data_IF_084136767616
#
_entry.id   IF_084136767616
#
_cell.length_a   1.000
_cell.length_b   1.000
_cell.length_c   1.000
_cell.angle_alpha   90.00
_cell.angle_beta   90.00
_cell.angle_gamma   90.00
#
_symmetry.space_group_name_H-M   'P 1'
#
loop_
_entity.id
_entity.type
_entity.pdbx_description
1 polymer ?
#
# COMPACT_ATOMS: atom_id res chain seq x y z
N UNK A 1 -29.96 -14.93 -43.47
CA UNK A 1 -28.62 -15.03 -42.23
C UNK A 1 -28.48 -13.71 -42.14
N UNK A 2 -29.04 -13.48 -41.04
CA UNK A 2 -28.42 -13.13 -39.53
C UNK A 2 -27.65 -11.71 -39.31
N UNK A 3 -28.34 -10.97 -38.95
CA UNK A 3 -27.62 -9.93 -38.04
C UNK A 3 -27.27 -10.36 -36.90
N UNK A 4 -25.64 -9.79 -36.70
CA UNK A 4 -25.19 -9.95 -35.06
C UNK A 4 -25.61 -8.71 -34.17
N UNK A 5 -25.80 -8.93 -33.54
CA UNK A 5 -26.69 -7.60 -32.36
C UNK A 5 -25.06 -7.27 -31.87
N UNK A 6 -25.38 -5.64 -31.83
CA UNK A 6 -24.04 -4.56 -31.31
C UNK A 6 -24.16 -5.09 -29.99
N UNK A 7 -23.29 -5.67 -29.01
CA UNK A 7 -23.58 -5.45 -27.18
C UNK A 7 -22.24 -4.45 -27.29
N UNK A 8 -23.43 -3.08 -26.84
CA UNK A 8 -23.07 -2.16 -25.83
C UNK A 8 -23.27 -2.27 -24.48
N UNK A 9 -21.90 -3.01 -23.71
CA UNK A 9 -22.03 -2.67 -23.05
C UNK A 9 -21.64 -1.32 -21.90
N UNK A 10 -22.97 -1.02 -21.41
CA UNK A 10 -22.82 0.16 -20.63
C UNK A 10 -22.56 -0.24 -19.46
N UNK A 11 -20.61 0.63 -19.38
CA UNK A 11 -20.10 0.95 -18.09
C UNK A 11 -20.83 1.95 -17.39
N UNK A 12 -21.73 1.48 -16.92
CA UNK A 12 -22.79 2.21 -15.87
C UNK A 12 -21.51 2.67 -15.03
N UNK A 13 -20.92 3.65 -14.63
CA UNK A 13 -20.00 4.01 -13.69
C UNK A 13 -20.97 3.98 -12.05
N UNK A 14 -20.67 3.16 -11.54
CA UNK A 14 -21.30 2.39 -9.94
C UNK A 14 -20.26 3.90 -9.13
N UNK A 15 -21.25 5.18 -9.40
CA UNK A 15 -20.78 6.28 -8.47
C UNK A 15 -21.11 5.57 -7.02
N UNK A 16 -20.10 5.42 -6.38
CA UNK A 16 -20.37 5.37 -4.72
C UNK A 16 -21.71 5.61 -4.46
N UNK A 17 -22.41 5.15 -3.62
CA UNK A 17 -23.31 5.97 -3.00
C UNK A 17 -23.02 7.22 -2.19
N UNK A 18 -23.91 7.91 -1.67
CA UNK A 18 -23.35 8.60 -0.91
C UNK A 18 -22.71 8.25 0.66
N UNK A 19 -21.62 8.40 1.09
CA UNK A 19 -20.91 8.02 1.61
C UNK A 19 -21.37 8.83 2.86
N UNK A 20 -21.18 8.56 4.34
CA UNK A 20 -22.24 9.14 5.37
C UNK A 20 -20.69 10.01 5.67
N UNK A 21 -21.08 11.25 6.24
CA UNK A 21 -19.90 12.42 6.61
C UNK A 21 -19.26 11.62 7.93
N UNK A 22 -18.50 12.71 8.78
CA UNK A 22 -17.80 12.16 9.52
C UNK A 22 -18.94 12.14 10.64
N UNK A 23 -18.91 10.98 11.28
CA UNK A 23 -20.24 10.20 12.27
C UNK A 23 -19.05 9.53 13.50
N UNK A 24 -19.68 9.25 14.65
CA UNK A 24 -19.28 8.50 15.92
C UNK A 24 -20.29 8.06 16.28
N UNK A 25 -19.94 7.20 17.04
CA UNK A 25 -21.37 6.30 17.71
C UNK A 25 -21.10 5.31 18.57
N UNK A 26 -21.82 5.03 20.06
CA UNK A 26 -21.81 4.42 21.07
C UNK A 26 -22.38 3.30 21.11
N UNK A 27 -21.90 2.20 21.16
CA UNK A 27 -22.66 0.89 20.50
C UNK A 27 -23.56 0.40 22.01
N UNK A 28 -23.10 0.83 23.20
CA UNK A 28 -24.31 1.02 23.92
C UNK A 28 -23.82 0.06 24.96
N UNK A 29 -23.58 -1.15 24.68
CA UNK A 29 -22.95 -2.68 24.53
C UNK A 29 -22.19 -3.29 23.86
N UNK A 30 -21.06 -3.67 23.96
CA UNK A 30 -20.16 -4.77 23.08
C UNK A 30 -20.76 -5.37 21.81
N UNK A 31 -20.19 -4.63 20.46
CA UNK A 31 -21.24 -5.15 19.32
C UNK A 31 -20.14 -5.99 18.82
N UNK A 32 -20.99 -7.27 18.59
CA UNK A 32 -20.52 -8.31 17.33
C UNK A 32 -20.53 -8.25 16.51
N UNK A 33 -21.56 -7.17 15.84
CA UNK A 33 -21.58 -6.93 14.16
C UNK A 33 -21.71 -5.72 13.75
N UNK A 34 -20.83 -5.34 13.37
CA UNK A 34 -20.94 -3.57 13.05
C UNK A 34 -21.64 -2.71 11.76
N UNK A 35 -22.40 -4.04 10.97
CA UNK A 35 -23.52 -3.42 10.10
C UNK A 35 -24.28 -3.32 10.63
N UNK A 36 -24.78 -3.35 12.25
CA UNK A 36 -26.50 -3.45 12.72
C UNK A 36 -25.99 -2.49 13.81
N UNK A 37 -26.54 -1.17 13.25
CA UNK A 37 -26.76 0.22 14.01
C UNK A 37 -27.38 0.70 14.87
N UNK A 38 -28.79 0.02 14.30
CA UNK A 38 -30.16 0.39 14.94
C UNK A 38 -30.33 0.82 16.48
N UNK A 39 -29.04 -0.11 17.12
CA UNK A 39 -29.81 0.85 18.59
C UNK A 39 -28.43 1.32 19.16
N UNK A 40 -27.53 1.65 18.17
CA UNK A 40 -26.16 3.00 18.56
C UNK A 40 -26.76 4.00 18.64
N UNK A 41 -26.04 4.51 20.01
CA UNK A 41 -25.88 5.87 20.18
C UNK A 41 -24.98 6.86 19.41
N UNK A 42 -25.61 7.91 18.97
CA UNK A 42 -24.95 8.94 18.58
C UNK A 42 -24.07 9.82 19.28
N UNK A 43 -22.11 9.68 19.33
CA UNK A 43 -21.52 10.30 20.45
C UNK A 43 -21.50 11.99 19.93
N UNK A 44 -21.29 12.86 21.00
CA UNK A 44 -20.81 13.95 20.86
C UNK A 44 -19.35 14.35 21.43
N UNK A 45 -18.68 15.52 21.35
CA UNK A 45 -17.11 15.64 21.72
C UNK A 45 -16.91 15.53 22.93
N UNK A 46 -15.82 15.11 23.52
CA UNK A 46 -16.16 14.92 25.22
C UNK A 46 -16.76 13.80 25.64
N UNK A 47 -16.98 12.97 24.85
CA UNK A 47 -18.43 12.31 25.41
C UNK A 47 -17.49 10.38 26.07
N UNK A 48 -17.52 9.84 26.89
CA UNK A 48 -16.87 8.50 27.37
C UNK A 48 -17.62 7.57 26.55
N UNK A 49 -17.68 6.44 26.15
CA UNK A 49 -19.05 5.48 25.33
C UNK A 49 -19.13 4.37 26.52
N UNK A 50 -20.63 3.82 26.58
CA UNK A 50 -21.07 2.81 27.59
C UNK A 50 -20.39 1.31 27.05
N UNK A 51 -20.52 1.44 25.52
CA UNK A 51 -19.99 0.18 24.89
C UNK A 51 -18.91 0.78 24.30
N UNK A 52 -18.64 0.33 22.87
CA UNK A 52 -17.54 0.26 22.03
C UNK A 52 -17.83 1.57 21.68
N UNK A 53 -16.83 2.51 21.67
CA UNK A 53 -16.52 3.90 20.13
C UNK A 53 -16.54 3.46 19.25
N UNK A 54 -17.47 3.50 18.12
CA UNK A 54 -17.09 3.52 16.84
C UNK A 54 -17.09 4.99 15.74
N UNK A 55 -16.02 5.42 15.15
CA UNK A 55 -15.82 6.90 14.69
C UNK A 55 -15.70 5.76 12.76
N UNK A 56 -16.66 6.64 11.93
CA UNK A 56 -16.18 6.38 10.81
C UNK A 56 -15.93 8.14 9.83
N UNK A 57 -15.04 8.38 8.55
CA UNK A 57 -15.50 9.49 7.58
C UNK A 57 -15.83 8.77 6.30
N UNK A 58 -16.73 7.88 6.11
CA UNK A 58 -17.09 7.03 5.23
C UNK A 58 -16.04 6.64 4.37
N UNK A 59 -14.82 6.26 4.49
CA UNK A 59 -14.11 5.69 3.52
C UNK A 59 -13.26 4.35 4.95
N UNK A 60 -12.86 4.80 6.10
CA UNK A 60 -12.07 4.11 6.90
C UNK A 60 -13.40 4.10 8.33
N UNK A 61 -13.56 2.99 8.99
CA UNK A 61 -14.61 2.76 10.58
C UNK A 61 -13.28 2.59 11.16
N UNK A 62 -12.95 3.52 12.62
CA UNK A 62 -12.41 2.69 13.38
C UNK A 62 -13.15 2.81 15.11
N UNK A 63 -12.49 1.52 15.25
CA UNK A 63 -13.46 0.82 16.45
C UNK A 63 -12.62 0.86 17.78
N UNK A 64 -12.46 1.78 18.44
CA UNK A 64 -12.23 1.23 20.23
C UNK A 64 -13.23 0.29 21.13
N UNK A 65 -12.78 -0.79 21.23
CA UNK A 65 -13.69 -1.86 22.03
C UNK A 65 -13.54 -1.47 23.41
N UNK A 66 -14.65 -1.87 24.18
CA UNK A 66 -14.92 -0.86 25.56
C UNK A 66 -13.48 -1.91 26.42
N UNK A 67 -13.10 -3.29 25.81
CA UNK A 67 -11.90 -3.82 26.49
C UNK A 67 -10.89 -4.73 25.71
N UNK A 68 -11.07 -4.05 24.34
CA UNK A 68 -10.08 -4.11 23.29
C UNK A 68 -8.67 -4.03 23.99
N UNK A 69 -7.76 -4.03 23.00
CA UNK A 69 -6.65 -3.99 23.22
C UNK A 69 -5.73 -2.64 22.24
N UNK A 70 -6.62 -1.83 21.42
CA UNK A 70 -6.45 -0.78 20.52
C UNK A 70 -7.23 -0.42 19.81
N UNK A 71 -7.03 0.37 18.95
CA UNK A 71 -8.07 1.02 17.90
C UNK A 71 -7.81 0.18 16.59
N UNK A 72 -8.95 -0.35 16.30
CA UNK A 72 -9.19 -1.56 15.44
C UNK A 72 -9.75 -0.52 13.72
N UNK A 73 -8.94 -0.67 12.57
CA UNK A 73 -9.66 0.06 11.77
C UNK A 73 -10.06 -1.15 10.40
N UNK A 74 -11.74 -0.98 10.66
CA UNK A 74 -11.86 -1.53 9.04
C UNK A 74 -12.06 -0.24 7.58
N UNK A 75 -11.82 -1.15 7.00
CA UNK A 75 -12.04 -0.53 5.46
C UNK A 75 -13.62 -0.44 5.23
N UNK A 76 -13.75 0.63 4.25
CA UNK A 76 -15.40 0.56 3.78
C UNK A 76 -15.50 0.42 2.41
N UNK A 77 -14.46 0.35 1.63
CA UNK A 77 -14.61 0.53 0.28
C UNK A 77 -15.54 -0.31 -0.48
N UNK A 78 -15.53 -1.52 0.07
CA UNK A 78 -16.67 -2.73 -0.33
C UNK A 78 -17.74 -2.70 -0.21
N UNK A 79 -18.71 -1.60 0.70
CA UNK A 79 -19.70 -1.48 1.24
C UNK A 79 -19.97 -2.13 2.92
N UNK A 80 -19.36 -2.87 3.45
CA UNK A 80 -19.00 -3.89 4.39
C UNK A 80 -17.48 -3.23 5.61
N UNK A 81 -18.24 -3.33 6.71
CA UNK A 81 -16.40 -2.99 7.25
C UNK A 81 -15.75 -4.43 6.73
N UNK A 82 -14.33 -4.47 6.83
CA UNK A 82 -13.42 -5.37 6.45
C UNK A 82 -12.21 -4.75 7.54
N UNK A 83 -12.06 -6.02 8.33
CA UNK A 83 -10.78 -5.61 9.48
C UNK A 83 -9.65 -5.53 8.72
N UNK A 84 -8.99 -4.66 8.83
CA UNK A 84 -7.44 -4.33 8.25
C UNK A 84 -6.39 -4.52 9.00
N UNK A 85 -6.88 -4.30 10.12
CA UNK A 85 -5.47 -3.66 11.04
C UNK A 85 -6.21 -3.35 12.57
N UNK A 86 -4.88 -3.04 13.67
CA UNK A 86 -4.92 -2.89 14.87
C UNK A 86 -3.87 -1.86 15.70
N UNK A 87 -4.40 -0.38 16.04
CA UNK A 87 -3.31 0.28 16.09
C UNK A 87 -2.70 0.38 17.83
N UNK A 88 -1.87 0.06 18.68
CA UNK A 88 -1.96 0.09 19.85
C UNK A 88 -0.75 0.38 20.38
N UNK A 89 0.11 0.89 21.77
CA UNK A 89 1.29 1.25 22.19
C UNK A 89 1.89 -0.09 22.29
N UNK A 90 3.01 -0.52 21.67
CA UNK A 90 4.13 -1.67 22.51
C UNK A 90 3.89 -2.05 23.96
N UNK A 91 3.52 -3.83 24.07
CA UNK A 91 3.08 -3.56 25.54
C UNK A 91 2.07 -2.94 26.16
N UNK A 92 1.18 -2.45 25.67
CA UNK A 92 0.02 -1.97 25.81
C UNK A 92 -1.02 -3.54 26.44
N UNK A 93 -1.58 -3.51 28.20
CA UNK A 93 -2.44 -4.06 28.10
C UNK A 93 -4.36 -3.98 27.16
N UNK A 94 -5.17 -4.26 28.22
CA UNK A 94 -6.29 -4.18 27.91
C UNK A 94 -6.64 -2.23 28.00
N UNK A 95 -7.23 -1.63 26.80
CA UNK A 95 -7.93 -0.39 26.82
C UNK A 95 -8.35 -0.17 28.83
N UNK A 96 -7.86 1.40 29.08
CA UNK A 96 -8.39 1.52 30.42
C UNK A 96 -9.45 3.01 30.06
N UNK A 97 -9.50 3.53 29.29
CA UNK A 97 -10.33 5.03 29.04
C UNK A 97 -10.59 5.14 27.96
N UNK A 98 -11.54 5.55 27.07
CA UNK A 98 -11.61 5.69 25.47
C UNK A 98 -12.64 7.50 25.87
N UNK A 99 -12.03 8.29 25.14
CA UNK A 99 -12.43 9.44 25.25
C UNK A 99 -12.86 9.99 23.47
N UNK A 100 -14.17 10.15 22.89
CA UNK A 100 -14.01 11.06 21.77
C UNK A 100 -13.93 12.40 22.04
N UNK A 101 -13.15 12.51 21.77
CA UNK A 101 -12.24 14.02 22.19
C UNK A 101 -12.88 15.27 20.66
N UNK A 102 -12.97 14.95 19.78
CA UNK A 102 -13.47 15.49 18.54
C UNK A 102 -14.46 14.94 17.71
N UNK A 103 -15.43 15.40 17.82
CA UNK A 103 -16.55 14.83 16.44
C UNK A 103 -16.94 16.06 15.60
N UNK A 104 -16.92 16.13 14.00
CA UNK A 104 -17.18 17.50 13.53
C UNK A 104 -16.98 17.26 12.39
N UNK A 105 -17.74 18.83 11.44
CA UNK A 105 -17.06 18.88 9.74
C UNK A 105 -15.67 18.48 9.15
N UNK A 106 -14.51 18.75 10.27
CA UNK A 106 -12.93 18.57 9.80
C UNK A 106 -12.50 16.95 10.47
N UNK A 107 -13.68 16.63 10.70
CA UNK A 107 -13.09 14.77 11.15
C UNK A 107 -13.00 14.51 12.90
N UNK A 108 -12.93 13.58 13.24
CA UNK A 108 -13.16 13.08 14.70
C UNK A 108 -11.90 12.39 15.53
N UNK A 109 -11.62 12.57 16.61
CA UNK A 109 -10.72 12.05 17.03
C UNK A 109 -10.79 11.41 18.43
N UNK A 110 -10.23 10.09 18.72
CA UNK A 110 -10.52 9.20 20.02
C UNK A 110 -9.08 9.40 20.62
N UNK A 111 -9.11 9.21 21.82
CA UNK A 111 -8.51 9.40 22.65
C UNK A 111 -8.24 7.96 23.87
N UNK A 112 -7.25 7.14 23.14
CA UNK A 112 -7.18 5.67 24.35
C UNK A 112 -6.43 6.33 25.19
N UNK A 113 -6.46 5.33 26.05
CA UNK A 113 -5.10 5.20 27.83
C UNK A 113 -5.15 3.83 28.03
N UNK A 114 -4.44 3.48 28.19
CA UNK A 114 -3.68 2.58 28.93
C UNK A 114 -2.46 2.73 30.04
N UNK A 115 -2.78 1.96 31.00
CA UNK A 115 -1.84 1.91 32.47
C UNK A 115 -0.48 2.97 32.31
N UNK A 116 -0.12 2.91 30.75
CA UNK A 116 1.44 3.66 31.14
C UNK A 116 1.63 4.84 29.80
N UNK A 117 0.40 4.61 28.81
CA UNK A 117 0.29 5.19 27.85
C UNK A 117 -0.67 5.90 27.38
N UNK A 118 -0.87 7.08 26.55
CA UNK A 118 -2.09 7.22 25.99
C UNK A 118 -1.44 7.96 24.77
N UNK A 119 -2.32 7.77 23.26
CA UNK A 119 -2.62 7.84 21.94
C UNK A 119 -3.40 8.63 21.75
N UNK A 120 -3.88 9.97 21.16
CA UNK A 120 -4.75 10.35 19.85
C UNK A 120 -4.75 10.12 19.10
N UNK A 121 -6.07 9.14 18.35
CA UNK A 121 -6.26 8.84 16.47
C UNK A 121 -7.41 9.53 16.00
N UNK A 122 -6.87 10.39 15.25
CA UNK A 122 -8.18 11.33 14.38
C UNK A 122 -8.12 10.20 13.19
N UNK A 123 -9.00 10.80 12.75
CA UNK A 123 -10.15 10.60 11.38
C UNK A 123 -9.85 11.59 10.31
N UNK A 124 -9.34 12.29 9.43
CA UNK A 124 -9.80 13.39 8.63
C UNK A 124 -10.96 12.93 8.21
N UNK A 125 -11.97 14.12 8.06
CA UNK A 125 -13.16 14.07 6.94
C UNK A 125 -12.20 13.60 5.65
N UNK A 126 -12.65 12.79 4.58
CA UNK A 126 -12.45 11.73 3.24
C UNK A 126 -10.82 11.53 3.18
N UNK A 127 -10.20 11.34 4.01
CA UNK A 127 -9.10 11.08 4.01
C UNK A 127 -8.88 9.43 4.24
N UNK A 128 -8.05 8.64 3.45
CA UNK A 128 -7.44 7.07 3.70
C UNK A 128 -6.66 6.70 4.90
N UNK A 129 -6.45 7.63 5.60
CA UNK A 129 -5.86 7.48 7.09
C UNK A 129 -6.21 7.93 8.57
N UNK A 130 -5.52 7.00 9.34
CA UNK A 130 -5.44 7.67 10.99
C UNK A 130 -4.60 8.33 11.01
N UNK A 131 -4.62 9.41 11.58
CA UNK A 131 -3.41 9.87 12.27
C UNK A 131 -3.25 9.56 13.95
N UNK A 132 -1.83 9.52 14.24
CA UNK A 132 -1.86 9.13 15.49
C UNK A 132 -0.61 9.81 16.18
N UNK A 133 -1.04 10.00 17.62
CA UNK A 133 -0.35 10.69 18.16
C UNK A 133 0.13 10.68 19.75
N UNK A 134 1.08 10.36 20.20
CA UNK A 134 1.57 10.46 21.43
C UNK A 134 0.74 11.34 22.46
N UNK A 135 0.02 11.27 23.64
CA UNK A 135 -0.33 12.45 24.32
C UNK A 135 0.64 12.00 25.69
N UNK A 136 0.77 10.44 26.10
CA UNK A 136 1.83 9.99 27.04
C UNK A 136 2.41 8.73 26.85
N UNK A 137 3.32 8.70 27.68
CA UNK A 137 4.22 7.91 27.43
C UNK A 137 4.92 7.35 25.70
N UNK A 138 6.04 6.78 25.90
CA UNK A 138 6.86 6.62 24.93
C UNK A 138 7.05 5.74 23.83
N UNK A 139 6.24 4.50 24.57
CA UNK A 139 6.27 3.89 23.81
C UNK A 139 5.62 3.37 22.16
N UNK A 140 6.31 2.77 21.47
CA UNK A 140 6.54 2.74 20.22
C UNK A 140 5.18 2.58 19.58
N UNK A 141 3.94 2.99 18.56
CA UNK A 141 2.99 2.49 17.80
C UNK A 141 3.48 0.98 17.43
N UNK A 142 2.48 0.28 17.72
CA UNK A 142 2.16 -1.29 16.99
C UNK A 142 1.33 -0.75 15.93
N UNK A 143 1.48 -1.07 14.48
CA UNK A 143 0.59 -1.20 13.83
C UNK A 143 0.70 -3.17 13.18
N UNK A 144 -0.74 -3.60 13.93
CA UNK A 144 -0.95 -5.00 13.62
C UNK A 144 -1.32 -5.09 12.92
N UNK A 145 -0.91 -5.75 11.88
CA UNK A 145 -1.56 -6.09 10.81
C UNK A 145 -0.82 -7.67 10.20
N UNK A 146 -1.38 -8.67 10.24
CA UNK A 146 -0.79 -10.21 9.57
C UNK A 146 -0.53 -10.21 8.27
N UNK A 147 0.60 -10.56 7.82
CA UNK A 147 0.94 -10.87 6.74
C UNK A 147 2.54 -11.63 6.19
N UNK A 148 2.67 -11.94 4.84
CA UNK A 148 4.14 -12.61 4.67
C UNK A 148 4.65 -11.50 4.20
N UNK A 149 4.38 -10.82 3.48
CA UNK A 149 5.41 -9.61 2.86
C UNK A 149 5.15 -8.27 3.89
N UNK A 150 6.50 -7.62 3.81
CA UNK A 150 6.15 -6.36 4.32
C UNK A 150 7.23 -5.43 3.25
N UNK A 151 7.24 -4.18 3.15
CA UNK A 151 8.19 -3.38 2.04
C UNK A 151 8.32 -2.39 2.58
N UNK A 152 9.85 -1.60 2.10
CA UNK A 152 10.22 -0.92 2.66
C UNK A 152 10.56 0.55 1.04
N UNK A 153 9.59 1.17 1.05
CA UNK A 153 9.47 1.44 -0.44
C UNK A 153 10.35 2.25 -0.72
N UNK A 154 11.63 2.40 -1.46
CA UNK A 154 12.55 3.57 -2.01
C UNK A 154 11.90 4.11 -3.33
N UNK A 155 11.76 5.37 -3.29
CA UNK A 155 11.32 6.01 -4.75
C UNK A 155 12.36 6.06 -5.37
N UNK A 156 13.28 6.60 -4.94
CA UNK A 156 14.85 6.70 -5.95
C UNK A 156 15.59 5.08 -6.40
N UNK A 157 15.52 4.12 -5.40
CA UNK A 157 16.40 2.83 -5.69
C UNK A 157 15.39 2.06 -5.86
N UNK A 158 16.29 0.72 -5.33
CA UNK A 158 15.38 -0.53 -5.08
C UNK A 158 14.64 -0.21 -3.50
N UNK A 159 13.61 -1.36 -3.88
CA UNK A 159 12.39 -1.60 -2.09
C UNK A 159 13.48 -2.09 -1.69
N UNK A 160 13.02 -2.40 -0.28
CA UNK A 160 13.26 -3.44 0.78
C UNK A 160 11.89 -4.73 0.77
N UNK A 161 12.29 -5.52 -0.50
CA UNK A 161 11.30 -6.84 0.12
C UNK A 161 11.59 -7.71 1.32
N UNK A 162 10.87 -7.90 2.10
CA UNK A 162 10.83 -8.47 3.22
C UNK A 162 9.64 -9.70 3.30
N UNK A 163 10.33 -10.95 2.86
CA UNK A 163 9.68 -12.56 3.13
C UNK A 163 9.54 -13.25 4.59
N UNK A 164 8.78 -12.92 5.32
CA UNK A 164 8.49 -13.70 6.27
C UNK A 164 9.01 -15.17 6.53
N UNK A 165 8.99 -15.83 5.71
CA UNK A 165 9.35 -17.38 5.36
C UNK A 165 11.16 -17.66 5.44
N UNK A 166 11.84 -16.26 5.04
CA UNK A 166 13.00 -15.92 4.99
C UNK A 166 13.97 -15.66 6.40
N UNK A 167 13.01 -15.10 7.43
CA UNK A 167 13.95 -14.36 8.34
C UNK A 167 13.50 -15.38 9.73
N UNK A 168 14.51 -16.19 9.62
CA UNK A 168 14.59 -16.98 11.21
C UNK A 168 14.45 -16.38 12.39
N UNK A 169 14.29 -15.15 12.82
CA UNK A 169 13.96 -14.76 13.67
C UNK A 169 12.83 -14.24 14.13
N UNK A 170 12.50 -13.87 15.57
CA UNK A 170 11.07 -13.28 15.61
C UNK A 170 10.78 -11.85 15.81
N UNK A 171 11.71 -11.21 15.75
CA UNK A 171 12.03 -9.94 15.60
C UNK A 171 13.11 -9.33 14.66
N UNK A 172 13.00 -8.62 14.03
CA UNK A 172 13.90 -7.46 13.36
C UNK A 172 13.61 -6.35 13.18
N UNK A 173 14.81 -5.12 12.96
CA UNK A 173 14.89 -3.83 13.32
C UNK A 173 15.38 -3.80 11.35
N UNK A 174 14.61 -2.96 10.32
CA UNK A 174 15.03 -2.67 9.00
C UNK A 174 14.61 -1.64 8.85
N UNK A 175 16.22 -0.88 8.10
CA UNK A 175 16.18 0.54 7.85
C UNK A 175 15.52 1.27 7.30
N UNK A 176 14.21 1.61 7.43
CA UNK A 176 13.15 2.29 7.17
C UNK A 176 13.03 3.72 6.94
N UNK A 177 12.99 4.61 5.73
CA UNK A 177 13.28 6.15 6.16
C UNK A 177 11.74 6.88 6.60
N UNK A 178 10.63 6.18 6.04
CA UNK A 178 9.57 7.16 6.73
C UNK A 178 8.13 6.27 6.02
N UNK A 179 8.70 5.08 5.64
CA UNK A 179 7.11 4.52 5.29
C UNK A 179 7.02 3.12 5.41
N UNK A 180 6.27 1.90 5.94
CA UNK A 180 6.13 0.65 6.00
C UNK A 180 4.95 0.32 5.59
N UNK A 181 5.18 -0.89 4.02
CA UNK A 181 3.75 -1.37 3.69
C UNK A 181 3.60 -2.87 4.19
N UNK A 182 2.48 -3.04 4.67
CA UNK A 182 2.19 -4.75 4.85
C UNK A 182 1.04 -4.86 3.85
N UNK A 183 1.41 -6.39 3.44
CA UNK A 183 0.74 -6.81 2.44
C UNK A 183 -0.26 -7.79 3.27
N UNK A 184 -1.89 -7.78 2.90
CA UNK A 184 -2.94 -8.45 3.66
C UNK A 184 -4.28 -9.09 2.72
N UNK A 185 -5.29 -9.70 3.39
CA UNK A 185 -6.40 -9.91 2.50
C UNK A 185 -6.19 -10.41 1.38
N UNK A 186 -5.27 -11.71 1.37
CA UNK A 186 -5.18 -11.96 0.08
C UNK A 186 -5.08 -11.38 -1.35
N UNK A 187 -4.38 -10.70 -1.33
CA UNK A 187 -4.31 -9.44 -2.41
C UNK A 187 -5.07 -8.14 -2.83
N UNK A 188 -6.00 -8.54 -1.62
CA UNK A 188 -7.34 -6.93 -1.98
C UNK A 188 -6.80 -5.97 -0.69
N UNK A 189 -5.66 -5.86 -0.21
CA UNK A 189 -5.30 -4.71 0.94
C UNK A 189 -4.01 -4.31 1.47
N UNK A 190 -3.59 -3.13 0.97
CA UNK A 190 -1.95 -2.89 1.73
C UNK A 190 -2.22 -1.95 2.89
N UNK A 191 -1.71 -2.49 4.23
CA UNK A 191 -1.62 -1.20 5.27
C UNK A 191 -0.37 -0.44 5.37
N UNK A 192 -0.45 0.39 5.11
CA UNK A 192 0.46 1.66 5.12
C UNK A 192 0.58 2.52 6.54
N UNK A 193 1.73 2.49 6.94
CA UNK A 193 2.29 3.36 8.14
C UNK A 193 3.26 4.59 7.55
N UNK A 194 3.02 5.83 7.55
CA UNK A 194 4.16 6.67 7.22
C UNK A 194 4.01 7.47 8.75
N UNK A 195 5.58 8.03 8.85
CA UNK A 195 5.88 8.77 10.40
C UNK A 195 6.92 9.82 10.17
N UNK A 196 6.82 10.47 11.24
CA UNK A 196 7.90 11.87 11.23
C UNK A 196 9.32 11.41 11.23
N UNK A 197 9.46 10.47 12.13
CA UNK A 197 10.33 9.88 13.41
C UNK A 197 11.65 9.86 11.98
N UNK A 198 12.33 9.89 11.53
CA UNK A 198 13.38 9.13 10.73
C UNK A 198 14.93 8.86 11.37
N UNK A 199 14.68 8.87 12.84
CA UNK A 199 15.68 8.53 13.82
C UNK A 199 15.90 7.12 14.06
N UNK A 200 15.01 6.36 13.98
CA UNK A 200 15.31 5.33 13.89
C UNK A 200 14.93 3.85 13.22
N UNK A 201 15.20 2.88 13.19
CA UNK A 201 14.49 1.78 11.98
C UNK A 201 13.04 1.18 12.69
N UNK A 202 12.37 0.70 11.88
CA UNK A 202 11.01 0.19 12.04
C UNK A 202 11.47 -1.26 12.13
N UNK A 203 10.90 -1.13 13.41
CA UNK A 203 10.89 -2.72 14.15
C UNK A 203 9.40 -3.87 13.87
N UNK A 204 9.97 -4.83 12.74
CA UNK A 204 9.22 -5.97 12.51
C UNK A 204 8.93 -7.22 13.40
N UNK A 205 7.68 -7.77 13.66
CA UNK A 205 7.73 -9.04 14.62
C UNK A 205 6.73 -9.97 13.78
N UNK A 206 7.65 -11.26 14.30
CA UNK A 206 7.12 -12.37 13.59
C UNK A 206 6.91 -13.45 14.11
N UNK A 207 6.12 -14.05 13.44
CA UNK A 207 5.53 -15.67 14.21
C UNK A 207 5.16 -17.13 13.23
N UNK A 208 5.01 -18.36 13.97
CA UNK A 208 5.22 -19.19 12.97
C UNK A 208 6.54 -19.85 12.78
N UNK A 209 6.47 -20.90 11.47
CA UNK A 209 7.21 -21.56 11.02
C UNK A 209 6.95 -21.81 9.84
N UNK A 210 8.34 -22.13 9.33
CA UNK A 210 7.85 -22.46 7.57
C UNK A 210 7.21 -21.74 6.69
N UNK A 211 5.88 -22.11 5.61
CA UNK A 211 5.07 -21.65 5.24
C UNK A 211 4.29 -21.43 5.40
N UNK A 212 4.13 -21.33 6.92
CA UNK A 212 2.96 -20.32 7.65
C UNK A 212 3.32 -19.85 8.78
N UNK A 213 5.34 -19.45 8.57
CA UNK A 213 5.58 -17.97 8.86
C UNK A 213 5.01 -16.55 8.76
N UNK A 214 4.64 -16.15 9.06
CA UNK A 214 3.84 -13.82 9.21
C UNK A 214 4.81 -13.32 9.90
N UNK A 215 4.76 -12.63 9.41
CA UNK A 215 4.79 -10.76 10.13
C UNK A 215 3.48 -10.85 11.11
N UNK A 216 3.45 -10.16 12.04
CA UNK A 216 2.54 -9.88 12.60
C UNK A 216 2.02 -8.38 13.19
N UNK A 217 2.85 -7.60 12.86
CA UNK A 217 3.27 -6.32 12.93
C UNK A 217 4.38 -5.89 12.68
N UNK A 218 4.32 -4.49 12.73
CA UNK A 218 5.42 -3.11 12.80
C UNK A 218 5.37 -2.35 14.18
N UNK A 219 6.90 -2.00 14.87
CA UNK A 219 6.71 -1.06 15.89
C UNK A 219 7.07 -0.02 15.43
N UNK A 220 6.54 1.04 15.33
CA UNK A 220 7.34 2.79 15.05
C UNK A 220 7.37 3.91 16.08
N UNK A 221 8.19 4.23 16.89
CA UNK A 221 8.38 5.35 17.72
C UNK A 221 7.93 6.66 17.22
N UNK A 222 7.03 6.56 17.64
CA UNK A 222 6.76 8.79 17.96
C UNK A 222 7.73 9.69 17.66
N UNK A 223 8.88 9.20 18.42
CA UNK A 223 10.10 9.92 18.40
C UNK A 223 9.57 11.15 19.56
N UNK A 224 10.10 12.60 19.08
CA UNK A 224 10.05 13.63 19.74
C UNK A 224 8.21 14.17 20.13
N UNK A 225 8.08 14.86 21.27
CA UNK A 225 6.72 14.76 21.54
C UNK A 225 5.93 15.65 20.37
N UNK A 226 4.83 15.25 19.70
CA UNK A 226 3.67 16.25 18.93
C UNK A 226 4.00 15.42 17.67
N UNK A 227 4.95 14.68 17.59
CA UNK A 227 5.69 13.46 16.11
C UNK A 227 4.18 13.09 15.48
N UNK A 228 3.42 12.75 14.63
CA UNK A 228 3.18 11.32 14.02
C UNK A 228 3.35 10.46 13.20
N UNK A 229 2.31 9.54 13.59
CA UNK A 229 2.59 8.38 12.70
C UNK A 229 0.85 8.35 11.87
N UNK A 230 1.03 8.28 10.48
CA UNK A 230 -0.53 7.99 9.59
C UNK A 230 -0.34 6.50 9.32
N UNK A 231 -1.57 5.85 9.56
CA UNK A 231 -1.76 4.50 8.82
C UNK A 231 -3.48 4.36 8.16
N UNK A 232 -2.68 4.55 6.82
CA UNK A 232 -3.63 3.91 6.26
C UNK A 232 -4.04 2.58 5.48
N UNK A 233 -4.90 2.60 4.80
CA UNK A 233 -5.44 1.19 3.97
C UNK A 233 -5.92 1.20 2.60
N UNK A 234 -5.31 0.97 1.67
CA UNK A 234 -5.63 1.14 0.27
C UNK A 234 -6.22 -0.14 0.09
N UNK A 235 -7.35 -0.35 -0.21
CA UNK A 235 -8.27 -2.03 -0.50
C UNK A 235 -8.90 -1.64 -1.73
N UNK A 236 -8.71 -2.63 -2.37
CA UNK A 236 -9.68 -3.34 -3.57
C UNK A 236 -9.09 -4.13 -4.33
N UNK A 237 -9.78 -5.32 -5.48
CA UNK A 237 -9.29 -6.42 -5.68
C UNK A 237 -8.35 -6.10 -6.45
N UNK A 238 -7.10 -7.20 -6.32
CA UNK A 238 -5.99 -7.62 -6.90
C UNK A 238 -5.18 -6.49 -7.14
N UNK A 239 -4.90 -5.56 -5.41
CA UNK A 239 -4.47 -4.09 -4.93
C UNK A 239 -3.00 -4.13 -5.07
N UNK A 240 -2.76 -5.43 -4.55
CA UNK A 240 -1.35 -5.95 -4.96
C UNK A 240 -1.33 -7.89 -5.78
N UNK A 241 -0.07 -8.48 -5.84
CA UNK A 241 -0.09 -9.48 -6.16
C UNK A 241 1.64 -10.09 -5.82
N UNK A 242 1.40 -11.10 -5.83
CA UNK A 242 2.75 -12.31 -5.87
C UNK A 242 2.95 -13.45 -5.89
N UNK A 243 4.09 -14.18 -7.03
CA UNK A 243 4.47 -15.09 -7.78
C UNK A 243 5.90 -15.79 -6.92
N UNK A 244 6.03 -16.72 -7.14
CA UNK A 244 6.98 -17.23 -6.71
C UNK A 244 7.55 -17.51 -8.20
N UNK A 245 9.14 -16.77 -8.19
CA UNK A 245 9.78 -17.12 -9.58
C UNK A 245 11.07 -17.55 -9.51
N UNK A 246 12.10 -18.79 -10.14
CA UNK A 246 13.29 -19.09 -10.04
C UNK A 246 13.54 -19.44 -11.07
N UNK A 247 15.31 -20.00 -10.85
CA UNK A 247 16.37 -19.97 -12.18
C UNK A 247 15.28 -20.74 -12.98
N UNK A 248 14.43 -21.63 -13.32
CA UNK A 248 13.76 -22.65 -14.53
C UNK A 248 12.66 -21.65 -15.14
N UNK A 249 12.74 -20.45 -14.65
CA UNK A 249 11.36 -19.67 -15.63
C UNK A 249 12.28 -18.74 -16.23
N UNK A 250 13.65 -18.32 -16.25
CA UNK A 250 14.33 -17.73 -17.16
C UNK A 250 14.02 -17.62 -18.49
N UNK A 251 13.84 -16.34 -19.25
CA UNK A 251 13.66 -15.85 -20.57
C UNK A 251 12.04 -16.30 -20.76
N UNK A 252 11.69 -17.26 -19.85
CA UNK A 252 9.93 -17.76 -19.85
C UNK A 252 9.31 -16.59 -19.72
N UNK A 253 7.74 -16.29 -20.42
CA UNK A 253 7.26 -15.65 -20.60
C UNK A 253 6.04 -16.48 -19.49
N UNK A 254 5.68 -15.56 -18.62
CA UNK A 254 4.98 -16.07 -17.64
C UNK A 254 3.40 -15.40 -17.57
N UNK A 255 2.78 -15.61 -17.99
CA UNK A 255 1.24 -14.66 -17.80
C UNK A 255 0.89 -15.08 -16.17
N UNK A 256 0.68 -13.66 -15.78
CA UNK A 256 0.16 -13.76 -14.13
C UNK A 256 -1.24 -14.03 -14.24
N UNK A 257 -1.72 -14.83 -13.21
CA UNK A 257 -3.09 -14.86 -12.35
C UNK A 257 -3.33 -13.22 -12.18
N UNK A 258 -3.39 -12.38 -12.55
CA UNK A 258 -3.38 -10.97 -12.07
C UNK A 258 -3.85 -10.28 -13.09
N UNK A 259 -4.96 -9.42 -12.85
CA UNK A 259 -4.98 -8.12 -14.03
C UNK A 259 -5.33 -6.75 -13.08
N UNK A 260 -4.36 -5.70 -13.76
CA UNK A 260 -3.98 -4.70 -13.16
C UNK A 260 -4.98 -4.08 -13.00
N UNK A 261 -5.90 -3.55 -11.37
CA UNK A 261 -6.94 -2.87 -11.45
C UNK A 261 -7.16 -1.79 -12.22
N UNK A 262 -6.48 -0.68 -11.87
CA UNK A 262 -6.61 0.55 -12.40
C UNK A 262 -5.07 0.94 -12.77
N UNK A 263 -5.10 2.03 -14.23
CA UNK A 263 -3.62 2.51 -14.36
C UNK A 263 -3.34 3.39 -13.33
N UNK A 264 -1.99 2.97 -13.21
CA UNK A 264 -1.02 3.58 -12.33
C UNK A 264 0.47 3.01 -12.74
N UNK A 265 1.44 4.03 -12.23
CA UNK A 265 2.71 3.49 -11.69
C UNK A 265 2.89 1.94 -10.99
N UNK A 266 2.79 0.49 -11.56
CA UNK A 266 3.60 -0.24 -10.51
C UNK A 266 4.90 -0.93 -9.74
N UNK A 267 4.88 -1.29 -9.00
CA UNK A 267 6.43 -1.50 -8.85
C UNK A 267 6.40 -3.06 -8.97
N UNK A 268 6.88 -3.50 -9.39
CA UNK A 268 7.65 -5.30 -9.24
C UNK A 268 9.17 -5.40 -8.94
N UNK A 269 8.43 -6.29 -7.76
CA UNK A 269 10.21 -6.34 -6.92
C UNK A 269 10.65 -8.35 -6.69
N UNK A 270 11.58 -8.05 -7.39
CA UNK A 270 12.02 -8.95 -7.98
C UNK A 270 12.98 -9.25 -6.27
N UNK A 271 12.56 -10.60 -6.01
CA UNK A 271 13.82 -11.14 -4.89
C UNK A 271 14.78 -11.79 -5.50
N UNK A 272 16.35 -11.59 -5.67
CA UNK A 272 17.24 -12.32 -6.06
C UNK A 272 17.72 -13.56 -5.42
N UNK A 273 18.77 -14.64 -6.19
CA UNK A 273 19.27 -15.13 -5.23
C UNK A 273 20.19 -14.80 -4.06
N UNK A 274 20.80 -13.63 -3.94
CA UNK A 274 21.39 -12.68 -2.96
C UNK A 274 20.73 -12.65 -1.57
N UNK A 275 19.06 -12.36 -1.55
CA UNK A 275 18.30 -11.84 -0.88
C UNK A 275 17.90 -10.71 -1.18
N UNK A 276 18.47 -9.54 -2.28
CA UNK A 276 18.50 -8.65 -2.22
C UNK A 276 17.02 -8.30 -3.52
N UNK A 277 17.01 -7.13 -2.84
CA UNK A 277 15.31 -7.37 -3.89
C UNK A 277 16.18 -6.32 -5.51
N UNK A 278 15.57 -6.31 -6.53
CA UNK A 278 15.71 -6.04 -7.92
C UNK A 278 14.24 -5.21 -7.98
N UNK A 279 14.16 -3.77 -8.32
CA UNK A 279 12.69 -3.20 -8.47
C UNK A 279 12.66 -2.24 -9.46
N UNK A 280 11.51 -3.13 -10.35
CA UNK A 280 11.04 -2.40 -11.87
C UNK A 280 10.11 -2.11 -11.89
N UNK A 281 9.55 -0.66 -12.70
CA UNK A 281 7.71 -0.33 -13.24
C UNK A 281 7.37 -1.36 -14.01
N UNK A 282 6.15 -1.88 -13.61
CA UNK A 282 5.31 -2.78 -14.42
C UNK A 282 5.22 -1.45 -15.54
N UNK A 283 5.11 -1.88 -16.96
CA UNK A 283 5.51 -1.14 -18.55
C UNK A 283 4.11 -1.33 -18.48
N UNK A 284 3.47 -0.46 -19.40
CA UNK A 284 1.98 0.02 -19.85
C UNK A 284 2.22 -0.54 -21.27
N UNK A 285 1.25 -0.80 -21.99
CA UNK A 285 1.63 -0.43 -23.78
C UNK A 285 1.20 0.80 -24.30
N UNK A 286 2.18 1.54 -24.98
CA UNK A 286 1.92 2.66 -25.75
C UNK A 286 0.84 2.84 -26.12
N UNK A 287 -0.24 3.27 -26.80
CA UNK A 287 -1.32 3.48 -26.96
C UNK A 287 -1.36 3.81 -28.69
N UNK A 288 -0.24 4.45 -28.64
CA UNK A 288 0.26 5.02 -30.23
C UNK A 288 1.57 4.37 -31.00
N UNK A 289 1.56 2.98 -30.71
CA UNK A 289 2.24 2.59 -31.17
C UNK A 289 2.03 0.36 -31.00
N UNK A 290 3.09 -0.41 -31.10
CA UNK A 290 2.98 -1.50 -31.03
C UNK A 290 4.32 -1.36 -29.60
N UNK A 291 4.38 -0.35 -28.95
CA UNK A 291 5.52 -0.86 -28.14
C UNK A 291 5.01 -0.47 -26.70
N UNK A 292 5.97 0.17 -25.74
CA UNK A 292 5.94 -0.03 -24.19
C UNK A 292 6.41 1.24 -23.72
N UNK A 293 5.03 1.90 -22.68
CA UNK A 293 5.97 3.05 -21.69
C UNK A 293 6.29 2.28 -20.69
N UNK A 294 7.31 3.02 -20.18
CA UNK A 294 7.79 2.66 -18.80
C UNK A 294 7.51 4.38 -17.96
N UNK A 295 6.30 3.79 -17.33
CA UNK A 295 5.85 5.43 -16.01
C UNK A 295 6.96 5.88 -15.37
N UNK A 296 7.27 7.31 -15.73
CA UNK A 296 7.86 7.89 -14.48
C UNK A 296 7.56 8.69 -13.56
N UNK A 297 8.38 8.56 -12.34
CA UNK A 297 8.03 9.44 -11.06
C UNK A 297 7.83 10.58 -11.30
N UNK A 298 8.89 11.36 -12.58
CA UNK A 298 9.56 12.95 -13.12
C UNK A 298 8.09 13.32 -14.05
N UNK A 299 7.62 12.45 -14.57
CA UNK A 299 6.79 12.91 -15.57
C UNK A 299 4.75 13.08 -14.40
N UNK A 300 4.66 13.30 -13.57
CA UNK A 300 3.93 13.41 -12.89
C UNK A 300 2.35 14.15 -14.12
N UNK A 301 2.65 14.56 -14.71
CA UNK A 301 1.75 15.38 -15.79
C UNK A 301 1.41 14.32 -16.80
N UNK A 302 1.27 12.76 -16.83
CA UNK A 302 1.52 11.77 -18.01
C UNK A 302 2.01 12.00 -18.50
N UNK A 303 2.86 13.30 -19.25
CA UNK A 303 3.77 13.32 -20.53
C UNK A 303 5.38 12.62 -20.11
N UNK A 304 5.05 11.94 -21.77
CA UNK A 304 6.62 11.40 -21.42
C UNK A 304 7.97 12.09 -21.30
N UNK A 305 8.84 12.11 -20.62
CA UNK A 305 9.85 13.08 -20.69
C UNK A 305 10.23 12.89 -21.96
N UNK A 306 10.71 14.87 -22.24
CA UNK A 306 11.05 15.27 -23.59
C UNK A 306 12.75 14.95 -23.34
N UNK A 307 13.28 14.97 -24.65
CA UNK A 307 14.54 15.09 -24.98
C UNK A 307 14.75 15.82 -23.98
N UNK A 308 15.71 15.78 -23.05
CA UNK A 308 17.04 16.99 -22.53
C UNK A 308 17.73 16.80 -23.69
N UNK A 309 18.42 18.79 -24.04
CA UNK A 309 19.77 18.64 -24.10
C UNK A 309 20.91 18.60 -23.04
N UNK A 310 22.04 17.75 -23.45
CA UNK A 310 23.37 17.83 -23.07
C UNK A 310 23.67 19.11 -22.51
N UNK A 311 24.94 19.13 -21.83
CA UNK A 311 25.94 20.01 -21.82
C UNK A 311 26.29 20.70 -23.07
N UNK A 312 26.57 20.52 -24.09
CA UNK A 312 26.99 20.83 -25.66
C UNK A 312 25.67 21.24 -26.52
N UNK A 313 24.30 21.22 -26.02
CA UNK A 313 23.07 22.10 -26.57
C UNK A 313 22.45 20.62 -27.69
N UNK A 314 22.98 20.08 -27.72
CA UNK A 314 22.45 18.22 -28.28
C UNK A 314 21.57 17.46 -27.78
N UNK A 315 21.08 16.73 -28.22
CA UNK A 315 19.70 16.33 -28.09
C UNK A 315 20.24 14.61 -27.89
N UNK A 316 20.68 13.95 -26.78
CA UNK A 316 21.54 12.69 -26.79
C UNK A 316 20.46 11.89 -27.09
N UNK A 317 20.19 11.43 -28.40
CA UNK A 317 19.31 10.94 -29.67
C UNK A 317 19.30 9.04 -29.22
N UNK A 318 20.24 8.97 -29.16
CA UNK A 318 20.94 7.17 -28.29
C UNK A 318 19.87 7.18 -26.69
N UNK A 319 20.39 7.91 -26.02
CA UNK A 319 20.15 7.92 -24.80
C UNK A 319 18.61 7.82 -24.48
N UNK A 320 17.77 8.94 -25.63
CA UNK A 320 16.67 9.46 -25.48
C UNK A 320 15.60 8.49 -26.54
N UNK A 321 15.96 7.48 -27.80
CA UNK A 321 15.16 6.56 -28.48
C UNK A 321 14.41 5.43 -27.72
N UNK A 322 13.60 4.37 -28.72
CA UNK A 322 13.48 3.68 -27.73
C UNK A 322 14.18 2.73 -27.18
N UNK A 323 14.30 2.14 -25.69
CA UNK A 323 15.02 1.53 -25.39
C UNK A 323 16.41 2.16 -24.87
N UNK A 324 16.34 3.13 -25.18
CA UNK A 324 17.90 3.98 -24.53
C UNK A 324 17.29 4.03 -23.07
N UNK A 325 18.61 4.53 -22.37
CA UNK A 325 18.66 4.42 -20.67
C UNK A 325 18.19 5.87 -20.09
N UNK A 326 17.71 6.68 -20.86
CA UNK A 326 16.55 7.74 -20.52
C UNK A 326 15.67 7.92 -20.95
N UNK A 327 15.46 6.86 -22.10
CA UNK A 327 14.16 6.55 -23.04
C UNK A 327 12.93 6.20 -21.89
N UNK A 328 11.73 7.17 -21.62
CA UNK A 328 10.51 6.40 -21.44
C UNK A 328 9.07 5.32 -22.00
N UNK A 329 10.14 5.09 -23.64
CA UNK A 329 9.40 4.12 -24.01
C UNK A 329 10.56 3.37 -24.88
N UNK A 330 9.72 1.89 -24.61
CA UNK A 330 10.17 0.83 -25.38
C UNK A 330 9.86 -0.07 -26.73
N UNK A 331 10.44 -0.62 -27.31
CA UNK A 331 9.68 -1.03 -28.60
C UNK A 331 9.34 -2.50 -28.20
N UNK A 332 8.53 -3.03 -29.43
CA UNK A 332 7.48 -4.24 -29.03
C UNK A 332 8.06 -5.36 -28.44
N UNK A 333 9.59 -5.15 -28.67
CA UNK A 333 10.84 -6.45 -28.04
C UNK A 333 11.02 -5.69 -26.68
N UNK A 334 10.33 -4.93 -25.96
CA UNK A 334 10.92 -4.68 -24.35
C UNK A 334 12.31 -4.22 -24.22
N UNK A 335 12.91 -4.05 -25.34
CA UNK A 335 14.55 -4.11 -25.38
C UNK A 335 14.98 -3.03 -24.30
N UNK A 336 15.68 -2.99 -23.22
CA UNK A 336 16.40 -1.81 -22.49
C UNK A 336 17.69 -2.12 -22.39
N UNK A 337 18.17 -0.66 -22.70
CA UNK A 337 19.92 -1.41 -22.28
C UNK A 337 20.04 -0.15 -20.88
N UNK A 338 20.59 -1.02 -19.99
CA UNK A 338 21.55 -0.06 -18.87
C UNK A 338 22.85 -0.48 -19.16
N UNK A 339 23.25 0.61 -17.74
CA UNK A 339 24.74 0.77 -17.63
C UNK A 339 25.39 -0.89 -16.83
N UNK A 340 24.48 -1.09 -15.76
CA UNK A 340 24.55 -2.58 -15.25
C UNK A 340 24.61 -3.56 -15.74
N UNK A 341 23.83 -4.06 -16.64
CA UNK A 341 23.31 -4.69 -17.03
C UNK A 341 23.14 -4.78 -18.74
N UNK A 342 23.86 -3.73 -19.64
CA UNK A 342 23.92 -3.89 -20.94
C UNK A 342 21.94 -3.81 -21.14
N UNK A 343 22.24 -4.27 -22.50
CA UNK A 343 20.95 -4.61 -23.30
C UNK A 343 19.92 -5.61 -22.72
N UNK A 344 19.26 -5.95 -22.28
CA UNK A 344 17.88 -6.84 -21.42
C UNK A 344 16.31 -6.79 -22.19
N UNK A 345 16.20 -7.87 -22.06
CA UNK A 345 14.52 -7.65 -22.27
C UNK A 345 14.02 -7.15 -20.88
N UNK A 346 12.90 -6.38 -21.06
CA UNK A 346 12.56 -5.50 -19.71
C UNK A 346 11.88 -6.71 -18.93
N UNK A 347 11.60 -6.80 -17.26
CA UNK A 347 11.19 -8.47 -17.04
C UNK A 347 9.44 -8.07 -16.77
N UNK A 348 8.83 -7.46 -16.54
CA UNK A 348 7.28 -7.02 -16.07
C UNK A 348 7.02 -6.25 -17.03
N UNK A 349 5.21 -6.61 -17.44
CA UNK A 349 4.61 -5.84 -18.51
C UNK A 349 2.93 -5.86 -18.56
N UNK A 350 2.23 -4.80 -18.92
CA UNK A 350 0.98 -5.32 -18.90
C UNK A 350 0.70 -5.58 -20.47
N UNK A 351 -0.55 -6.07 -21.03
CA UNK A 351 -0.77 -5.77 -22.14
C UNK A 351 -2.27 -4.79 -22.30
N UNK A 352 -3.35 -4.82 -23.24
CA UNK A 352 -3.66 -3.69 -23.57
C UNK A 352 -5.32 -4.23 -23.08
N UNK A 353 -5.27 -5.09 -22.54
CA UNK A 353 -6.25 -5.59 -21.58
C UNK A 353 -5.99 -5.63 -20.12
N UNK A 354 -4.72 -5.36 -20.05
CA UNK A 354 -4.11 -5.43 -18.22
C UNK A 354 -3.85 -6.25 -17.99
N UNK A 355 -3.26 -7.62 -18.37
CA UNK A 355 -3.20 -8.81 -17.74
C UNK A 355 -1.56 -8.35 -17.64
N UNK A 356 -1.21 -9.18 -16.29
CA UNK A 356 -0.04 -9.33 -16.63
C UNK A 356 1.12 -10.22 -16.62
N UNK A 357 2.21 -9.77 -16.95
CA UNK A 357 3.37 -10.77 -17.50
C UNK A 357 4.30 -10.85 -16.98
N UNK A 358 5.47 -11.49 -16.48
CA UNK A 358 6.84 -11.35 -16.07
C UNK A 358 7.36 -12.28 -17.16
N UNK A 359 8.47 -11.67 -17.04
CA UNK A 359 10.03 -13.07 -18.22
C UNK A 359 11.61 -12.73 -17.28
N UNK A 360 11.51 -13.26 -16.26
CA UNK A 360 13.13 -13.55 -15.69
C UNK A 360 14.04 -13.22 -16.44
N UNK A 361 15.04 -12.74 -16.01
CA UNK A 361 16.11 -12.16 -16.79
C UNK A 361 16.46 -13.34 -16.84
N UNK A 362 17.78 -13.52 -17.86
CA UNK A 362 18.54 -14.51 -17.83
C UNK A 362 19.85 -13.25 -18.14
N UNK A 363 20.65 -13.11 -17.02
CA UNK A 363 22.15 -12.51 -16.81
C UNK A 363 22.77 -12.66 -16.07
N UNK A 364 24.10 -12.68 -16.13
CA UNK A 364 24.85 -13.37 -14.76
C UNK A 364 24.98 -12.97 -13.82
N UNK A 365 24.87 -11.38 -13.61
CA UNK A 365 24.52 -10.46 -12.59
C UNK A 365 23.30 -10.63 -11.64
N UNK A 366 22.20 -10.77 -12.34
CA UNK A 366 21.04 -11.11 -11.49
C UNK A 366 20.40 -11.66 -12.18
N UNK A 367 19.93 -12.94 -10.96
CA UNK A 367 19.26 -14.33 -11.06
C UNK A 367 18.45 -13.91 -9.75
N UNK A 368 16.66 -14.28 -10.41
CA UNK A 368 16.00 -14.09 -9.78
C UNK A 368 15.57 -15.41 -9.14
N UNK A 369 15.23 -15.29 -7.60
CA UNK A 369 15.29 -16.72 -6.89
C UNK A 369 14.07 -16.05 -5.76
N UNK A 370 12.80 -16.40 -5.68
CA UNK A 370 12.16 -16.07 -4.43
C UNK A 370 10.35 -15.29 -5.05
N UNK A 371 9.81 -14.94 -4.22
CA UNK A 371 9.40 -13.83 -4.63
C UNK A 371 8.88 -12.95 -5.31
N UNK A 372 8.35 -12.52 -6.14
CA UNK A 372 8.31 -11.56 -6.74
C UNK A 372 6.78 -10.96 -6.14
N UNK A 373 7.21 -9.88 -6.13
CA UNK A 373 5.99 -8.69 -5.24
C UNK A 373 5.35 -7.53 -5.86
N UNK A 374 4.05 -7.51 -6.76
CA UNK A 374 3.30 -5.85 -7.39
C UNK A 374 2.43 -5.01 -6.47
N UNK A 375 2.47 -4.06 -6.50
CA UNK A 375 1.80 -3.36 -5.74
C UNK A 375 2.23 -2.17 -6.80
N UNK A 376 0.85 -1.03 -6.41
CA UNK A 376 0.84 0.36 -6.95
C UNK A 376 1.49 1.52 -6.35
N UNK A 377 2.46 2.00 -6.78
CA UNK A 377 3.48 3.17 -6.00
C UNK A 377 3.04 4.33 -6.38
N UNK A 378 2.79 4.66 -7.48
CA UNK A 378 2.17 6.14 -7.81
C UNK A 378 1.27 6.59 -8.39
N UNK A 379 0.34 7.47 -9.07
CA UNK A 379 -0.59 7.55 -9.64
C UNK A 379 -0.23 8.08 -10.61
N UNK A 380 -0.60 8.02 -11.80
CA UNK A 380 -0.47 8.67 -13.70
C UNK A 380 -1.67 9.68 -13.66
N UNK A 381 -1.84 10.33 -14.46
CA UNK A 381 -2.64 11.37 -15.19
C UNK A 381 -4.27 10.63 -15.59
N UNK A 382 -3.82 9.33 -15.46
CA UNK A 382 -5.53 8.30 -15.94
C UNK A 382 -5.52 7.20 -14.73
N UNK A 383 -5.02 7.60 -13.90
CA UNK A 383 -5.35 7.20 -12.81
C UNK A 383 -6.78 7.29 -11.96
N UNK A 384 -7.91 7.27 -12.28
CA UNK A 384 -9.12 6.90 -11.30
C UNK A 384 -9.35 8.02 -10.00
N UNK A 385 -9.69 8.57 -10.06
CA UNK A 385 -10.07 9.45 -8.91
C UNK A 385 -10.07 8.79 -7.31
N UNK A 386 -10.82 7.46 -7.38
CA UNK A 386 -11.37 7.20 -6.76
C UNK A 386 -9.79 5.80 -6.12
N UNK A 387 -9.26 6.01 -6.95
CA UNK A 387 -7.74 4.79 -6.60
C UNK A 387 -6.89 5.76 -5.93
N UNK A 388 -5.99 5.06 -4.90
CA UNK A 388 -5.25 5.81 -4.10
C UNK A 388 -3.81 4.61 -4.26
N UNK A 389 -2.97 5.65 -4.02
CA UNK A 389 -1.50 4.53 -4.27
C UNK A 389 -0.49 5.18 -2.90
N UNK A 390 0.71 4.51 -2.79
CA UNK A 390 1.11 4.48 -1.33
C UNK A 390 1.92 6.21 -1.64
N UNK A 391 1.61 6.65 -2.75
CA UNK A 391 2.31 8.35 -2.56
C UNK A 391 0.85 9.25 -2.54
N UNK A 392 -0.04 9.15 -3.02
CA UNK A 392 -1.19 9.93 -2.62
C UNK A 392 -1.43 10.16 -0.94
N UNK A 393 -0.57 9.37 -0.11
CA UNK A 393 -0.50 9.50 1.83
C UNK A 393 0.99 9.87 1.98
N UNK A 394 1.43 10.43 1.16
CA UNK A 394 3.04 11.16 1.82
C UNK A 394 2.77 12.15 1.65
#
# INVERSE_FOLDING_TARGET
>A
MTLAPLILLLALSLQDPPRAGVAAWDTVTPATDLTQRGAWKTLEGGASPQGDAVVTNGKILAVARKQGEGLEIYSLRSGTPIYRSRLFPTGAGPIEKVVLAEVGRGGAALELSWKNASVRFRIPKGELFVESQAIAGDAPLRIDCAGRYVILPDFFADDILVDARRLPVDRVDLPSENFVLHFTGEHDAIVMGVFENRDQDVRVTLSGKDDRRAITGSEIAFGQKGRKIWVSVLEGPGMWYSVDVGPEHKKQVIPLDWTMPFVAQWRVDFTRKDDLTDSWDMLLPDPNSDGFIKPSWLAQDGKISEATKTATGDVDRDAYGPGGPASDRLGPQRTRWTTVLGKVQYPCWTDKSRKGFLQPLDHKKVLFSGPVVIYPSNRLADTPPEWYTPVDIV
#
